data_IF_237864693119
#
_entry.id   IF_237864693119
#
_cell.length_a   1.000
_cell.length_b   1.000
_cell.length_c   1.000
_cell.angle_alpha   90.00
_cell.angle_beta   90.00
_cell.angle_gamma   90.00
#
_symmetry.space_group_name_H-M   'P 1'
#
loop_
_entity.id
_entity.type
_entity.pdbx_description
1 polymer ?
#
# COMPACT_ATOMS: atom_id res chain seq x y z
N UNK A 1 -4.52 6.43 11.59
CA UNK A 1 -4.27 5.14 11.04
C UNK A 1 -2.81 5.10 10.12
N UNK A 2 -2.69 3.82 10.19
CA UNK A 2 -1.58 3.00 9.60
C UNK A 2 -2.13 1.86 8.81
N UNK A 3 -1.35 2.60 7.34
CA UNK A 3 -2.41 1.83 6.47
C UNK A 3 -1.02 0.96 5.55
N UNK A 4 -0.82 -0.52 5.51
CA UNK A 4 -0.14 -1.12 4.53
C UNK A 4 -0.24 -0.92 3.02
N UNK A 5 0.33 -0.81 2.30
CA UNK A 5 0.49 -1.03 0.62
C UNK A 5 1.40 -2.20 0.38
N UNK A 6 0.72 -3.41 -0.45
CA UNK A 6 1.46 -4.97 -0.11
C UNK A 6 1.18 -4.67 -2.23
N UNK A 7 2.76 -3.96 -2.44
CA UNK A 7 3.12 -4.01 -4.32
C UNK A 7 3.32 -2.62 -3.85
N UNK A 8 4.97 -2.15 -4.66
CA UNK A 8 5.30 -0.98 -4.95
C UNK A 8 5.35 -0.61 -6.62
N UNK A 9 4.59 -1.45 -7.05
CA UNK A 9 4.54 -1.30 -8.76
C UNK A 9 3.95 0.51 -9.04
N UNK A 10 3.38 0.47 -10.58
CA UNK A 10 2.74 1.61 -10.48
C UNK A 10 1.38 2.13 -9.34
N UNK A 11 0.67 0.87 -9.46
CA UNK A 11 -0.68 1.05 -8.78
C UNK A 11 -0.68 1.39 -7.41
N UNK A 12 0.27 0.65 -6.48
CA UNK A 12 0.68 0.58 -5.26
C UNK A 12 1.37 1.71 -5.04
N UNK A 13 2.32 2.32 -5.82
CA UNK A 13 2.99 3.48 -5.62
C UNK A 13 2.05 4.59 -5.25
N UNK A 14 1.32 4.70 -6.71
CA UNK A 14 0.04 5.61 -6.43
C UNK A 14 -0.99 5.67 -5.42
N UNK A 15 -1.12 4.42 -4.71
CA UNK A 15 -2.15 4.25 -3.39
C UNK A 15 -2.00 4.74 -2.12
N UNK A 16 -0.27 4.10 -2.28
CA UNK A 16 0.23 5.02 -1.30
C UNK A 16 0.57 6.92 -1.02
N UNK A 17 1.00 7.51 -2.52
CA UNK A 17 0.55 8.78 -2.61
C UNK A 17 -0.68 9.29 -1.89
N UNK A 18 -1.94 8.71 -2.77
CA UNK A 18 -2.91 9.46 -2.18
C UNK A 18 -2.99 9.02 -0.58
N UNK A 19 -2.99 7.97 0.14
CA UNK A 19 -2.92 7.89 1.47
C UNK A 19 -1.96 8.90 2.11
N UNK A 20 -0.79 9.09 1.87
CA UNK A 20 0.44 10.16 2.29
C UNK A 20 -0.38 11.17 2.14
N UNK A 21 -0.98 12.14 0.99
CA UNK A 21 -1.36 13.21 0.64
C UNK A 21 -2.44 13.19 1.78
N UNK A 22 -2.92 12.25 2.72
CA UNK A 22 -4.67 12.55 3.08
C UNK A 22 -3.66 13.23 5.01
N UNK A 23 -4.37 13.85 5.50
CA UNK A 23 -4.04 14.48 6.78
C UNK A 23 -4.83 12.94 7.47
N UNK A 24 -3.62 12.24 8.58
CA UNK A 24 -4.08 11.43 9.23
C UNK A 24 -3.92 10.06 8.92
N UNK A 25 -2.69 9.96 7.83
CA UNK A 25 -2.35 8.33 7.89
C UNK A 25 -1.04 8.14 7.47
N UNK A 26 -0.09 7.38 8.29
CA UNK A 26 1.27 6.75 8.21
C UNK A 26 0.98 5.81 6.97
N UNK A 27 1.76 5.59 6.26
CA UNK A 27 1.62 4.67 4.87
C UNK A 27 3.21 3.70 5.17
N UNK A 28 2.86 2.32 5.08
CA UNK A 28 3.97 1.37 5.34
C UNK A 28 3.58 0.78 3.77
N UNK A 29 4.94 1.25 2.45
CA UNK A 29 4.77 0.52 1.41
C UNK A 29 5.78 -0.41 1.09
N UNK A 30 5.35 -1.95 0.48
CA UNK A 30 6.02 -2.81 1.01
C UNK A 30 5.92 -3.75 -0.50
N UNK A 31 7.07 -4.26 -0.49
CA UNK A 31 7.62 -5.13 -1.58
C UNK A 31 8.13 -6.46 -1.25
N UNK A 32 8.27 -7.72 -2.48
CA UNK A 32 8.93 -8.75 -2.09
C UNK A 32 10.10 -8.46 -1.47
N UNK A 33 11.12 -7.34 -1.86
CA UNK A 33 12.08 -7.08 -1.34
C UNK A 33 12.47 -5.14 -0.72
N UNK A 34 13.25 -4.70 0.20
CA UNK A 34 13.36 -3.55 0.31
C UNK A 34 13.75 -2.79 -0.81
N UNK A 35 14.55 -3.13 -1.90
CA UNK A 35 15.06 -3.08 -3.07
C UNK A 35 13.79 -2.16 -4.11
N UNK A 36 12.67 -3.15 -3.96
CA UNK A 36 11.48 -3.18 -4.74
C UNK A 36 10.59 -2.18 -4.13
N UNK A 37 10.36 -1.80 -2.93
CA UNK A 37 10.09 -0.99 -2.42
C UNK A 37 10.15 0.61 -2.19
N UNK A 38 11.71 0.30 -1.89
CA UNK A 38 12.11 1.96 -1.53
C UNK A 38 12.32 2.48 -3.66
N UNK A 39 12.34 1.63 -4.44
CA UNK A 39 12.07 1.72 -5.68
C UNK A 39 10.74 2.70 -6.00
N UNK A 40 9.37 1.71 -5.15
CA UNK A 40 8.26 2.76 -5.54
C UNK A 40 8.25 3.69 -4.84
N UNK A 41 8.80 4.00 -3.57
CA UNK A 41 9.21 5.43 -3.05
C UNK A 41 9.41 6.80 -3.35
N UNK A 42 10.71 5.91 -4.53
CA UNK A 42 11.24 6.77 -5.12
C UNK A 42 10.58 7.51 -6.21
N UNK A 43 9.80 6.56 -6.75
CA UNK A 43 8.85 7.24 -8.20
C UNK A 43 7.39 8.18 -7.75
N UNK A 44 6.96 7.67 -6.05
CA UNK A 44 6.10 8.92 -5.68
C UNK A 44 7.65 10.18 -5.61
N UNK A 45 8.14 10.21 -5.23
CA UNK A 45 9.36 11.51 -4.86
C UNK A 45 9.72 11.81 -6.54
N UNK A 46 9.91 11.72 -7.46
CA UNK A 46 9.84 12.23 -8.79
C UNK A 46 8.80 12.87 -8.71
N UNK A 47 7.76 12.36 -8.97
CA UNK A 47 6.51 13.14 -9.32
C UNK A 47 6.19 14.10 -8.58
N UNK A 48 6.42 14.29 -7.16
CA UNK A 48 6.01 14.69 -6.44
C UNK A 48 7.67 15.91 -6.65
N UNK A 49 8.43 15.74 -6.42
CA UNK A 49 9.30 17.43 -7.24
C UNK A 49 8.76 18.01 -8.55
N UNK A 50 8.49 16.96 -9.52
CA UNK A 50 7.66 17.73 -10.88
C UNK A 50 6.94 18.56 -10.47
N UNK A 51 5.99 18.21 -9.65
CA UNK A 51 4.86 19.41 -8.79
C UNK A 51 5.70 20.80 -8.20
N UNK A 52 6.70 20.37 -7.59
CA UNK A 52 7.52 21.53 -6.88
C UNK A 52 8.02 22.43 -8.27
N UNK A 53 8.52 21.64 -9.23
CA UNK A 53 9.13 22.36 -10.43
C UNK A 53 8.16 23.34 -10.67
N UNK A 54 6.82 23.22 -11.23
CA UNK A 54 5.78 23.55 -11.68
C UNK A 54 5.28 24.73 -10.78
N UNK A 55 5.45 24.54 -9.78
CA UNK A 55 5.08 25.74 -8.44
C UNK A 55 3.81 25.03 -8.48
N UNK A 56 3.11 23.80 -8.47
CA UNK A 56 2.22 23.72 -7.47
C UNK A 56 1.90 22.67 -6.14
N UNK A 57 3.25 22.80 -5.64
CA UNK A 57 3.53 22.46 -4.40
C UNK A 57 4.76 22.99 -3.74
N UNK A 58 5.26 23.05 -2.56
CA UNK A 58 6.39 23.34 -2.42
C UNK A 58 7.19 22.27 -1.81
N UNK A 59 8.57 22.41 -1.49
CA UNK A 59 9.31 21.52 -1.26
C UNK A 59 9.08 21.26 0.21
N UNK A 60 8.60 21.58 0.96
CA UNK A 60 7.98 21.45 2.46
C UNK A 60 6.78 20.57 2.33
N UNK A 61 6.15 20.74 1.36
CA UNK A 61 5.14 19.91 1.36
C UNK A 61 5.19 18.37 0.58
N UNK A 62 6.30 18.29 -0.19
CA UNK A 62 7.12 17.26 -0.48
C UNK A 62 7.28 15.92 0.04
N UNK A 63 8.48 17.12 1.01
CA UNK A 63 9.23 16.31 2.31
C UNK A 63 8.14 16.32 3.56
N UNK A 64 7.28 16.59 3.74
CA UNK A 64 6.04 16.19 4.63
C UNK A 64 5.53 14.75 3.97
N UNK A 65 5.33 14.75 2.74
CA UNK A 65 4.41 13.64 2.02
C UNK A 65 5.55 12.14 2.46
N UNK A 66 6.49 12.31 2.01
CA UNK A 66 7.74 11.34 2.09
C UNK A 66 8.05 10.93 3.18
N UNK A 67 7.82 11.90 4.22
CA UNK A 67 8.22 11.50 6.21
C UNK A 67 7.12 10.21 5.95
N UNK A 68 5.89 10.78 5.64
CA UNK A 68 4.57 9.28 5.83
C UNK A 68 5.32 8.27 5.70
N UNK A 69 6.15 7.93 4.62
CA UNK A 69 5.94 6.31 4.11
C UNK A 69 7.32 5.98 4.53
N UNK A 70 7.31 4.90 4.96
CA UNK A 70 7.90 3.80 5.75
C UNK A 70 8.21 2.43 4.45
N UNK A 71 9.23 2.27 4.06
CA UNK A 71 9.61 1.13 2.96
C UNK A 71 9.98 -0.09 3.93
N UNK A 72 9.17 -1.19 2.97
CA UNK A 72 10.04 -2.23 3.79
C UNK A 72 9.37 -3.48 3.02
N UNK A 73 9.47 -4.71 3.52
CA UNK A 73 8.89 -5.93 3.56
C UNK A 73 7.33 -5.81 4.42
N UNK A 74 6.78 -6.83 4.22
CA UNK A 74 5.28 -7.00 4.59
C UNK A 74 5.43 -7.12 6.31
N UNK A 75 6.37 -7.49 6.82
CA UNK A 75 7.13 -7.91 8.09
C UNK A 75 6.90 -6.16 8.85
N UNK A 76 6.96 -5.57 8.24
CA UNK A 76 6.87 -3.81 8.61
C UNK A 76 5.14 -3.78 9.01
N UNK A 77 4.12 -4.61 8.53
CA UNK A 77 2.65 -4.30 8.82
C UNK A 77 2.04 -4.55 10.49
N UNK A 78 2.60 -5.02 11.34
CA UNK A 78 2.48 -5.39 12.41
C UNK A 78 1.28 -4.54 12.97
N UNK A 79 0.96 -3.07 13.19
CA UNK A 79 0.70 -2.12 13.77
C UNK A 79 -0.61 -1.45 12.82
N UNK A 80 -0.77 -2.40 11.82
CA UNK A 80 -1.48 -1.46 10.51
C UNK A 80 -3.12 -1.70 10.86
N UNK A 81 -3.69 -0.75 10.37
CA UNK A 81 -5.42 -0.58 10.64
C UNK A 81 -5.89 -1.03 9.46
N UNK A 82 -5.13 -0.69 8.10
CA UNK A 82 -5.62 -1.11 6.85
C UNK A 82 -4.72 -2.09 5.98
N UNK A 83 -4.96 -3.00 5.18
CA UNK A 83 -3.79 -3.59 4.13
C UNK A 83 -4.16 -3.25 2.86
N UNK A 84 -3.88 -2.47 1.82
CA UNK A 84 -4.54 -3.00 0.80
C UNK A 84 -3.34 -3.28 -0.10
N UNK A 85 -3.55 -4.65 -1.01
CA UNK A 85 -2.91 -5.37 -1.97
C UNK A 85 -3.10 -5.02 -2.84
N UNK A 86 -2.01 -4.82 -4.02
CA UNK A 86 -1.94 -4.50 -5.00
C UNK A 86 -0.52 -4.60 -5.92
N UNK A 87 -1.06 -6.17 -5.47
CA UNK A 87 0.41 -7.03 -6.11
C UNK A 87 0.16 -7.69 -7.71
N UNK A 88 0.22 -8.48 -8.17
CA UNK A 88 0.17 -9.29 -8.84
C UNK A 88 -1.03 -9.85 -9.51
N UNK A 89 -1.78 -9.98 -9.85
CA UNK A 89 -3.36 -10.20 -9.96
C UNK A 89 -3.41 -11.73 -10.64
N UNK A 90 -2.36 -12.49 -9.56
CA UNK A 90 -2.61 -13.81 -9.88
C UNK A 90 -3.18 -14.43 -8.29
N UNK A 91 -4.40 -15.18 -8.56
CA UNK A 91 -5.47 -15.64 -7.53
C UNK A 91 -4.26 -16.56 -6.14
N UNK A 92 -3.31 -17.19 -6.61
CA UNK A 92 -2.21 -17.55 -5.22
C UNK A 92 -1.74 -16.72 -4.84
N UNK A 93 -0.84 -15.89 -5.62
CA UNK A 93 0.31 -14.44 -5.13
C UNK A 93 -0.75 -14.07 -3.58
N UNK A 94 -2.08 -13.80 -4.27
CA UNK A 94 -3.02 -12.46 -3.39
C UNK A 94 -3.26 -13.61 -1.83
N UNK A 95 -3.87 -14.87 -2.26
CA UNK A 95 -4.21 -15.43 -1.14
C UNK A 95 -3.10 -15.98 -0.03
N UNK A 96 -2.16 -16.10 -0.66
CA UNK A 96 -0.54 -16.55 0.31
C UNK A 96 -0.20 -14.97 0.55
N UNK A 97 -0.40 -14.10 0.34
CA UNK A 97 0.10 -12.77 0.46
C UNK A 97 -0.89 -12.53 2.04
N UNK A 98 -2.14 -12.55 2.06
CA UNK A 98 -3.05 -12.90 3.08
C UNK A 98 -3.16 -13.25 4.01
N UNK A 99 -2.55 -14.80 3.91
CA UNK A 99 -2.43 -15.53 4.92
C UNK A 99 -1.36 -15.48 5.76
N UNK A 100 -0.59 -14.95 5.07
CA UNK A 100 0.94 -14.37 5.45
C UNK A 100 0.69 -13.22 6.72
N UNK A 101 0.04 -12.40 5.84
CA UNK A 101 -0.33 -10.88 6.75
C UNK A 101 -0.99 -11.38 8.12
N UNK A 102 -2.19 -11.97 7.66
CA UNK A 102 -3.05 -12.66 9.34
C UNK A 102 -1.99 -12.74 10.26
N UNK A 103 -1.01 -13.48 9.98
CA UNK A 103 0.30 -13.91 11.22
C UNK A 103 1.05 -12.78 11.32
N UNK A 104 1.53 -11.73 10.64
CA UNK A 104 2.15 -10.52 11.08
C UNK A 104 0.91 -9.43 11.33
N UNK A 105 0.12 -9.10 11.12
CA UNK A 105 -1.06 -7.96 11.79
C UNK A 105 -1.51 -8.52 13.19
N UNK A 106 -1.21 -7.58 14.37
CA UNK A 106 -1.70 -8.26 15.34
C UNK A 106 -2.83 -7.38 15.04
N UNK A 107 -3.22 -6.48 14.79
CA UNK A 107 -4.97 -5.71 15.51
C UNK A 107 -5.94 -6.73 14.47
N UNK A 108 -6.50 -7.23 15.34
CA UNK A 108 -7.94 -7.94 15.02
C UNK A 108 -8.70 -7.46 14.04
N UNK A 109 -9.06 -5.95 14.10
CA UNK A 109 -9.88 -5.63 13.22
C UNK A 109 -9.05 -4.81 12.15
N UNK A 110 -7.72 -4.88 11.71
CA UNK A 110 -7.27 -4.40 10.44
C UNK A 110 -8.30 -5.09 9.43
N UNK A 111 -8.37 -4.20 8.36
CA UNK A 111 -9.29 -4.38 7.42
C UNK A 111 -7.98 -4.83 6.32
N UNK A 112 -8.30 -6.12 5.37
CA UNK A 112 -7.58 -6.32 4.33
C UNK A 112 -8.59 -6.08 3.32
N UNK A 113 -7.97 -5.16 2.26
CA UNK A 113 -8.28 -4.78 0.85
C UNK A 113 -7.46 -5.46 -0.40
N UNK A 114 -8.16 -5.53 -1.31
CA UNK A 114 -7.79 -6.16 -2.77
C UNK A 114 -8.28 -5.10 -3.60
N UNK A 115 -6.76 -4.97 -4.28
CA UNK A 115 -7.25 -4.02 -5.61
C UNK A 115 -7.18 -4.97 -6.95
N UNK A 116 -8.22 -5.27 -7.23
CA UNK A 116 -8.50 -6.85 -7.86
C UNK A 116 -9.72 -5.93 -8.99
N UNK A 117 -9.63 -6.44 -10.11
CA UNK A 117 -10.53 -5.93 -11.12
C UNK A 117 -11.12 -7.71 -11.46
N UNK A 118 -10.51 -8.80 -11.41
CA UNK A 118 -11.21 -9.89 -12.61
C UNK A 118 -11.45 -10.93 -11.29
N UNK A 119 -10.54 -10.82 -10.40
CA UNK A 119 -10.29 -12.16 -9.33
C UNK A 119 -11.17 -12.28 -8.65
N UNK A 120 -12.16 -13.27 -7.73
CA UNK A 120 -13.26 -13.56 -6.74
C UNK A 120 -13.07 -12.75 -5.27
N UNK A 121 -12.95 -12.20 -4.72
CA UNK A 121 -13.04 -11.29 -3.40
C UNK A 121 -13.27 -12.23 -2.21
N UNK A 122 -14.41 -13.25 -2.30
CA UNK A 122 -14.89 -14.10 -1.79
C UNK A 122 -13.91 -14.83 -1.35
N UNK A 123 -13.18 -15.94 -2.76
CA UNK A 123 -12.02 -16.55 -2.82
C UNK A 123 -10.84 -15.76 -2.26
N UNK A 124 -10.44 -14.94 -2.57
CA UNK A 124 -9.39 -14.30 -1.95
C UNK A 124 -9.26 -14.41 -0.11
N UNK A 125 -10.59 -13.72 0.26
CA UNK A 125 -10.52 -14.03 1.69
C UNK A 125 -11.28 -15.34 2.13
N UNK A 126 -11.47 -16.55 1.89
CA UNK A 126 -11.40 -17.80 1.83
C UNK A 126 -10.16 -18.08 3.44
N UNK A 127 -10.76 -17.81 4.36
CA UNK A 127 -9.66 -18.99 5.56
C UNK A 127 -8.98 -17.73 5.69
N UNK A 128 -9.35 -16.63 6.10
CA UNK A 128 -8.76 -15.51 6.56
C UNK A 128 -9.54 -14.77 7.36
N UNK A 129 -8.84 -14.52 8.81
CA UNK A 129 -9.59 -14.11 9.88
C UNK A 129 -10.30 -12.72 10.10
N UNK A 130 -9.11 -11.88 8.98
CA UNK A 130 -9.70 -10.57 8.96
C UNK A 130 -10.90 -10.30 7.78
N UNK A 131 -11.76 -9.11 7.80
CA UNK A 131 -12.88 -8.73 6.58
C UNK A 131 -11.77 -8.51 5.54
N UNK A 132 -11.81 -9.09 4.41
CA UNK A 132 -11.60 -8.84 2.91
C UNK A 132 -12.14 -7.96 1.65
N UNK A 133 -11.92 -6.90 1.57
CA UNK A 133 -12.44 -5.93 0.96
C UNK A 133 -12.30 -5.97 -0.38
N UNK A 134 -13.18 -5.47 -1.62
CA UNK A 134 -12.29 -4.67 -2.52
C UNK A 134 -12.64 -3.51 -2.66
N UNK A 135 -11.18 -2.90 -2.93
CA UNK A 135 -10.57 -1.50 -3.27
C UNK A 135 -10.07 -1.17 -4.65
N UNK A 136 -11.11 -0.67 -4.99
CA UNK A 136 -10.67 -0.28 -6.93
C UNK A 136 -10.29 1.06 -7.21
N UNK A 137 -8.88 1.49 -7.41
CA UNK A 137 -8.86 2.36 -7.57
C UNK A 137 -8.56 2.25 -9.34
N UNK A 138 -8.38 3.54 -9.73
CA UNK A 138 -8.29 3.51 -11.16
C UNK A 138 -6.89 4.52 -11.17
N UNK A 139 -5.92 4.40 -12.49
CA UNK A 139 -4.81 4.81 -12.74
C UNK A 139 -4.60 5.87 -13.47
N UNK A 140 -4.49 6.86 -12.84
CA UNK A 140 -4.79 8.41 -13.69
C UNK A 140 -4.13 8.17 -14.57
#
# INVERSE_FOLDING_TARGET
MKVGIIGAGTMGSGIAQAFAQTEGYEVYLCDINEEFAANGKNKIAKGLQRLVTKGKKTQEDVDAILAKITTGVKDICTDCDLIVEAALEVMDVKKQTFKELQDIVKKEDCIFATNTSSLSITEIGAGISHPVIGMHFFNP
#
